data_IF_616760365835
#
_entry.id   IF_616760365835
#
_cell.length_a   1.000
_cell.length_b   1.000
_cell.length_c   1.000
_cell.angle_alpha   90.00
_cell.angle_beta   90.00
_cell.angle_gamma   90.00
#
_symmetry.space_group_name_H-M   'P 1'
#
loop_
_entity.id
_entity.type
_entity.pdbx_description
1 polymer ?
#
# COMPACT_ATOMS: atom_id res chain seq x y z
N UNK A 1 -8.12 18.85 -6.56
CA UNK A 1 -7.34 18.34 -5.30
C UNK A 1 -7.96 17.26 -5.32
N UNK A 2 -7.03 15.73 -4.86
CA UNK A 2 -7.22 14.61 -4.99
C UNK A 2 -7.93 13.68 -3.84
N UNK A 3 -8.04 14.51 -2.20
CA UNK A 3 -9.19 14.01 -1.02
C UNK A 3 -9.71 15.11 -0.82
N UNK A 4 -10.35 14.98 -1.04
CA UNK A 4 -11.25 16.13 -0.97
C UNK A 4 -12.37 16.23 0.13
N UNK A 5 -12.56 15.13 0.67
CA UNK A 5 -13.26 14.36 1.85
C UNK A 5 -12.95 14.14 2.90
N UNK A 6 -11.28 13.65 2.70
CA UNK A 6 -10.89 13.14 4.27
C UNK A 6 -10.89 13.65 5.64
N UNK A 7 -11.38 14.93 5.67
CA UNK A 7 -11.62 15.80 7.22
C UNK A 7 -12.91 15.93 7.07
N UNK A 8 -13.65 15.08 6.20
CA UNK A 8 -15.34 15.42 6.70
C UNK A 8 -15.75 14.98 7.41
N UNK A 9 -16.86 15.58 8.22
CA UNK A 9 -17.29 14.73 9.69
C UNK A 9 -17.78 13.69 9.98
N UNK A 10 -17.85 13.00 8.62
CA UNK A 10 -18.55 11.94 8.75
C UNK A 10 -17.45 10.56 8.56
N UNK A 11 -16.03 11.19 8.38
CA UNK A 11 -14.52 10.35 8.46
C UNK A 11 -13.85 9.85 9.90
N UNK A 12 -14.04 8.34 10.11
CA UNK A 12 -13.16 8.73 11.42
C UNK A 12 -12.00 9.05 11.56
N UNK A 13 -11.21 9.10 10.58
CA UNK A 13 -9.52 9.44 9.99
C UNK A 13 -9.37 10.93 9.63
N UNK A 14 -10.96 11.31 10.21
CA UNK A 14 -10.54 13.11 9.96
C UNK A 14 -9.44 13.64 10.90
N UNK A 15 -8.58 14.73 10.39
CA UNK A 15 -7.30 15.18 10.68
C UNK A 15 -6.40 14.28 11.32
N UNK A 16 -6.06 13.33 10.74
CA UNK A 16 -5.22 12.43 10.74
C UNK A 16 -4.14 12.42 9.78
N UNK A 17 -4.68 12.24 8.78
CA UNK A 17 -3.79 11.99 7.38
C UNK A 17 -3.35 13.76 6.74
N UNK A 18 -2.60 14.41 7.23
CA UNK A 18 -2.14 15.71 6.53
C UNK A 18 -1.01 15.55 5.80
N UNK A 19 -1.29 16.46 4.90
CA UNK A 19 -0.94 16.69 3.78
C UNK A 19 0.46 16.85 3.54
N UNK A 20 1.00 17.50 3.98
CA UNK A 20 2.28 18.40 3.51
C UNK A 20 2.96 17.66 4.85
N UNK A 21 2.80 17.45 5.71
CA UNK A 21 4.19 17.20 6.79
C UNK A 21 4.20 15.34 6.57
N UNK A 22 3.01 14.85 6.84
CA UNK A 22 3.01 13.25 7.08
C UNK A 22 3.72 12.59 5.63
N UNK A 23 3.01 12.93 4.67
CA UNK A 23 3.21 12.48 2.99
C UNK A 23 4.54 12.70 2.56
N UNK A 24 5.14 14.00 2.65
CA UNK A 24 6.54 14.26 2.09
C UNK A 24 7.79 13.35 2.67
N UNK A 25 7.42 13.91 4.50
CA UNK A 25 7.95 12.90 5.20
C UNK A 25 8.13 11.95 5.10
N UNK A 26 7.07 10.52 5.16
CA UNK A 26 7.41 9.39 4.32
C UNK A 26 7.85 9.26 3.43
N UNK A 27 7.50 10.01 1.86
CA UNK A 27 8.14 9.62 1.08
C UNK A 27 9.88 10.07 0.93
N UNK A 28 10.01 10.82 1.89
CA UNK A 28 11.42 11.23 1.47
C UNK A 28 12.41 10.04 2.16
N UNK A 29 11.29 9.04 3.10
CA UNK A 29 12.03 8.22 3.50
C UNK A 29 12.19 6.64 2.60
N UNK A 30 11.84 6.88 1.20
CA UNK A 30 11.85 5.46 0.45
C UNK A 30 12.30 6.31 -0.80
N UNK A 31 13.74 6.32 -1.31
CA UNK A 31 14.11 7.33 -2.27
C UNK A 31 14.11 6.35 -3.89
N UNK A 32 13.22 6.88 -4.50
CA UNK A 32 12.70 6.00 -5.72
C UNK A 32 11.18 6.73 -5.90
N UNK A 33 10.49 6.67 -4.76
CA UNK A 33 9.03 6.66 -4.57
C UNK A 33 8.88 8.16 -5.25
N UNK A 34 7.87 8.45 -6.38
CA UNK A 34 8.08 9.58 -7.34
C UNK A 34 9.29 9.81 -7.74
N UNK A 35 10.11 9.47 -7.93
CA UNK A 35 11.23 10.14 -8.49
C UNK A 35 12.01 9.26 -9.41
N UNK A 36 11.39 8.55 -9.83
CA UNK A 36 11.97 7.49 -11.14
C UNK A 36 11.16 7.73 -12.05
N UNK A 37 11.90 7.66 -13.19
CA UNK A 37 11.71 7.87 -14.34
C UNK A 37 11.20 9.71 -15.08
N UNK A 38 10.87 9.40 -16.33
CA UNK A 38 10.12 11.13 -16.42
C UNK A 38 9.03 11.99 -15.40
N UNK A 39 8.97 12.50 -15.94
CA UNK A 39 7.98 13.89 -14.80
C UNK A 39 6.24 13.25 -14.56
N UNK A 40 5.84 12.59 -15.98
CA UNK A 40 4.56 11.82 -16.10
C UNK A 40 4.68 10.23 -15.46
N UNK A 41 5.55 9.67 -15.28
CA UNK A 41 5.65 8.43 -14.43
C UNK A 41 5.50 8.73 -13.37
N UNK A 42 6.32 9.79 -12.95
CA UNK A 42 6.45 9.86 -11.54
C UNK A 42 4.81 10.62 -10.88
N UNK A 43 4.43 11.48 -11.65
CA UNK A 43 3.13 12.17 -11.35
C UNK A 43 2.06 10.98 -11.79
N UNK A 44 2.47 10.50 -12.24
CA UNK A 44 1.40 8.86 -12.31
C UNK A 44 1.30 7.70 -11.04
N UNK A 45 2.57 7.36 -10.65
CA UNK A 45 2.91 7.00 -9.58
C UNK A 45 2.33 7.47 -8.35
N UNK A 46 2.45 8.50 -7.65
CA UNK A 46 2.34 9.63 -6.89
C UNK A 46 0.55 9.21 -6.81
N UNK A 47 0.15 9.66 -8.46
CA UNK A 47 -1.40 9.36 -8.72
C UNK A 47 -2.38 8.15 -7.79
N UNK A 48 -1.52 6.96 -8.74
CA UNK A 48 -1.60 5.57 -8.17
C UNK A 48 -2.03 5.03 -6.59
N UNK A 49 -0.63 5.40 -6.20
CA UNK A 49 -0.51 5.14 -4.61
C UNK A 49 -1.92 5.58 -4.03
N UNK A 50 -1.97 6.79 -4.23
CA UNK A 50 -3.14 7.75 -3.65
C UNK A 50 -4.58 7.44 -4.10
N UNK A 51 -4.74 6.77 -5.12
CA UNK A 51 -5.94 6.30 -5.79
C UNK A 51 -6.25 4.91 -5.19
N UNK A 52 -5.10 3.89 -5.00
CA UNK A 52 -5.14 2.94 -4.16
C UNK A 52 -6.68 2.39 -2.99
N UNK A 53 -6.80 3.81 -2.59
CA UNK A 53 -7.31 4.06 -1.37
C UNK A 53 -8.55 4.69 -1.20
N UNK A 54 -8.57 5.57 -2.54
CA UNK A 54 -10.24 5.80 -3.13
C UNK A 54 -11.66 5.45 -3.02
N UNK A 55 -11.54 3.84 -2.92
CA UNK A 55 -12.46 3.50 -2.42
C UNK A 55 -13.41 3.13 -1.04
N UNK A 56 -13.21 4.02 -0.07
CA UNK A 56 -14.43 4.04 0.74
C UNK A 56 -15.50 4.60 0.72
N UNK A 57 -15.59 5.26 -0.48
CA UNK A 57 -17.04 6.29 -0.90
C UNK A 57 -17.85 4.97 -1.60
N UNK A 58 -18.95 3.90 -0.51
CA UNK A 58 -19.92 3.27 -1.42
C UNK A 58 -20.96 4.37 -2.48
N UNK A 59 -21.48 3.52 -3.47
CA UNK A 59 -22.08 3.46 -4.14
C UNK A 59 -23.18 4.93 -3.30
N UNK A 60 -23.13 6.07 -3.83
CA UNK A 60 -24.14 6.96 -3.15
C UNK A 60 -24.05 7.94 -2.03
N UNK A 61 -22.10 7.93 -2.17
CA UNK A 61 -21.32 9.49 -1.56
C UNK A 61 -21.43 10.81 -2.58
N UNK A 62 -21.68 11.69 -1.65
CA UNK A 62 -21.48 13.10 -2.74
C UNK A 62 -20.08 13.28 -3.41
N UNK A 63 -20.06 13.80 -4.67
CA UNK A 63 -19.31 13.92 -5.20
C UNK A 63 -18.70 12.43 -5.98
N UNK A 64 -19.32 11.46 -5.90
CA UNK A 64 -18.77 10.19 -6.28
C UNK A 64 -17.54 9.39 -5.57
N UNK A 65 -17.91 8.19 -5.34
CA UNK A 65 -17.21 7.15 -5.11
C UNK A 65 -15.78 7.60 -4.40
N UNK A 66 -14.87 8.16 -5.83
CA UNK A 66 -12.95 8.36 -5.81
C UNK A 66 -13.06 9.56 -5.25
N UNK A 67 -13.47 10.53 -4.15
CA UNK A 67 -13.24 11.44 -3.87
C UNK A 67 -13.44 11.43 -1.94
N UNK A 68 -13.60 10.60 -1.64
CA UNK A 68 -13.63 9.89 -0.07
C UNK A 68 -12.60 9.09 -0.03
N UNK A 69 -11.44 8.88 -0.10
CA UNK A 69 -9.99 8.01 0.25
C UNK A 69 -9.43 8.59 1.07
N UNK A 70 -8.58 8.02 2.21
CA UNK A 70 -8.31 8.12 3.52
C UNK A 70 -9.31 8.43 4.68
N UNK A 71 -10.86 8.19 4.36
CA UNK A 71 -11.78 8.58 5.30
C UNK A 71 -11.85 7.75 6.71
N UNK A 72 -10.83 6.40 6.33
CA UNK A 72 -11.01 4.88 7.37
C UNK A 72 -8.96 5.10 7.54
N UNK A 73 -8.90 4.38 8.88
CA UNK A 73 -7.20 4.35 9.04
C UNK A 73 -7.50 3.22 9.53
N UNK A 74 -8.43 2.16 10.15
CA UNK A 74 -8.22 1.07 10.47
C UNK A 74 -9.89 -0.01 10.36
N UNK A 75 -9.32 -1.15 10.39
CA UNK A 75 -10.58 -2.11 9.78
C UNK A 75 -11.53 -2.02 10.74
N UNK A 76 -13.08 -2.08 10.02
CA UNK A 76 -13.63 -2.27 11.17
C UNK A 76 -14.08 -3.88 11.27
N UNK A 77 -13.99 -4.27 12.47
CA UNK A 77 -14.12 -5.49 13.38
C UNK A 77 -13.42 -6.38 12.98
N UNK A 78 -12.45 -6.19 12.44
CA UNK A 78 -11.47 -6.78 11.82
C UNK A 78 -10.49 -8.05 13.03
N UNK A 79 -10.20 -9.09 12.54
CA UNK A 79 -9.91 -10.54 13.68
C UNK A 79 -8.13 -10.34 13.69
N UNK A 80 -7.63 -11.19 14.61
CA UNK A 80 -6.12 -11.21 15.01
C UNK A 80 -5.33 -10.78 13.83
N UNK A 81 -5.49 -11.71 12.74
CA UNK A 81 -4.67 -11.87 11.49
C UNK A 81 -3.36 -11.91 12.11
N UNK A 82 -3.28 -13.22 12.58
CA UNK A 82 -2.12 -13.71 13.54
C UNK A 82 -1.73 -14.89 12.95
N UNK A 83 -0.42 -15.28 11.68
CA UNK A 83 0.24 -16.42 11.79
C UNK A 83 1.36 -16.84 12.74
N UNK A 84 1.31 -18.18 12.90
CA UNK A 84 2.42 -18.57 13.67
C UNK A 84 3.47 -18.37 12.89
N UNK A 85 4.77 -18.12 13.23
CA UNK A 85 5.91 -17.93 12.06
C UNK A 85 7.25 -17.82 13.37
N UNK A 86 8.06 -18.35 13.36
CA UNK A 86 9.45 -18.32 14.14
C UNK A 86 10.20 -16.67 13.85
N UNK A 87 10.15 -16.73 12.27
CA UNK A 87 10.48 -14.93 12.42
C UNK A 87 9.52 -13.93 12.76
N UNK A 88 8.28 -13.79 12.35
CA UNK A 88 7.39 -12.82 13.10
C UNK A 88 6.51 -13.39 13.91
N UNK A 89 7.00 -13.61 14.99
CA UNK A 89 5.91 -14.12 16.16
C UNK A 89 4.87 -13.25 16.22
N UNK A 90 3.81 -13.97 16.48
CA UNK A 90 2.69 -13.17 17.08
C UNK A 90 2.84 -12.54 18.46
N UNK A 91 2.59 -11.41 18.99
CA UNK A 91 2.98 -10.78 19.90
C UNK A 91 1.32 -10.86 21.06
N UNK A 92 1.62 -11.55 22.18
CA UNK A 92 0.45 -11.79 22.87
C UNK A 92 -0.67 -10.44 23.26
N UNK A 93 -1.76 -10.66 23.12
CA UNK A 93 -3.23 -9.78 22.89
C UNK A 93 -2.61 -8.70 21.96
N UNK A 94 -1.77 -8.84 20.90
CA UNK A 94 -1.88 -7.84 19.94
C UNK A 94 -2.93 -8.71 18.66
N UNK A 95 -3.55 -7.49 17.96
CA UNK A 95 -3.45 -7.49 16.48
C UNK A 95 -3.37 -7.17 15.13
N UNK A 96 -3.41 -7.54 14.59
CA UNK A 96 -2.67 -7.37 13.11
C UNK A 96 -3.57 -7.02 12.50
N UNK A 97 -4.61 -6.78 12.70
CA UNK A 97 -5.96 -6.18 11.22
C UNK A 97 -5.73 -4.81 10.40
N UNK A 98 -6.26 -4.74 9.62
CA UNK A 98 -6.22 -3.80 8.66
C UNK A 98 -5.87 -2.04 9.30
N UNK A 99 -4.52 -1.94 8.82
CA UNK A 99 -4.66 -0.54 10.02
C UNK A 99 -3.81 0.39 8.52
N UNK A 100 -3.81 2.06 8.46
CA UNK A 100 -3.45 2.90 7.43
C UNK A 100 -4.14 2.52 6.22
N UNK A 101 -3.25 3.66 4.97
CA UNK A 101 -3.47 3.86 4.26
C UNK A 101 -3.65 2.37 3.09
N UNK A 102 -2.85 1.41 3.36
CA UNK A 102 -2.77 0.01 2.39
C UNK A 102 -3.59 -0.89 3.03
N UNK A 103 -4.64 -0.33 4.52
CA UNK A 103 -4.55 -1.64 5.36
C UNK A 103 -3.88 -2.46 5.99
N UNK A 104 -2.59 -2.43 6.11
CA UNK A 104 -1.89 -3.29 6.25
C UNK A 104 -2.34 -4.65 7.33
N UNK A 105 -2.29 -5.73 7.10
CA UNK A 105 -2.79 -6.54 7.81
C UNK A 105 -1.57 -7.60 7.65
N UNK A 106 -1.46 -8.90 9.08
CA UNK A 106 -0.70 -9.88 9.48
C UNK A 106 0.30 -9.46 9.96
N UNK A 107 0.79 -10.66 11.01
CA UNK A 107 2.48 -10.11 11.46
C UNK A 107 3.04 -9.94 10.88
N UNK A 108 3.48 -10.72 9.85
CA UNK A 108 4.57 -11.38 8.66
C UNK A 108 4.75 -10.26 7.69
N UNK A 109 3.34 -9.11 7.43
CA UNK A 109 3.41 -8.01 7.00
C UNK A 109 3.68 -6.72 7.99
N UNK A 110 3.68 -6.77 9.49
CA UNK A 110 3.94 -5.81 10.48
C UNK A 110 5.41 -6.04 10.68
N UNK A 111 5.60 -7.11 11.07
CA UNK A 111 7.17 -7.19 11.70
C UNK A 111 8.30 -7.06 10.20
N UNK A 112 8.11 -7.24 9.06
CA UNK A 112 9.31 -6.41 8.08
C UNK A 112 9.20 -4.92 7.47
N UNK A 113 7.70 -4.91 7.60
CA UNK A 113 7.59 -3.20 7.62
C UNK A 113 8.12 -2.59 8.82
N UNK A 114 8.19 -2.73 9.68
CA UNK A 114 8.78 -2.01 10.96
C UNK A 114 10.10 -2.17 11.24
N UNK A 115 10.78 -3.39 10.41
CA UNK A 115 12.11 -3.63 10.47
C UNK A 115 13.02 -3.16 9.82
N UNK A 116 11.87 -2.42 8.55
CA UNK A 116 13.18 -1.42 7.23
C UNK A 116 13.67 -0.09 7.79
N UNK A 117 14.74 0.36 7.30
CA UNK A 117 15.51 1.54 7.70
C UNK A 117 14.32 2.82 7.62
N UNK A 118 13.70 2.48 6.84
CA UNK A 118 12.54 3.59 6.02
C UNK A 118 11.94 3.99 7.90
N UNK A 119 11.27 2.96 8.17
CA UNK A 119 10.22 3.18 9.37
C UNK A 119 10.91 2.99 10.30
N UNK A 120 11.91 2.11 10.33
CA UNK A 120 12.22 1.88 12.08
C UNK A 120 11.67 2.02 13.75
N UNK A 121 10.34 1.54 13.28
CA UNK A 121 10.03 0.89 14.54
C UNK A 121 9.66 -0.86 14.99
N UNK A 122 9.17 -0.83 15.99
CA UNK A 122 8.85 -2.10 16.91
C UNK A 122 7.35 -2.70 16.30
N UNK A 123 6.89 -2.40 14.92
CA UNK A 123 5.22 -2.76 14.77
C UNK A 123 5.07 -3.97 15.15
N UNK A 124 5.59 -4.68 15.66
CA UNK A 124 5.25 -6.22 15.68
C UNK A 124 4.66 -6.18 17.68
N UNK A 125 5.31 -5.65 17.90
CA UNK A 125 4.61 -5.26 19.50
C UNK A 125 3.97 -4.36 19.48
N UNK A 126 4.17 -2.72 18.44
CA UNK A 126 3.33 -2.07 18.60
C UNK A 126 2.36 -1.62 17.74
N UNK A 127 1.82 -2.56 16.88
CA UNK A 127 0.40 -2.30 15.55
C UNK A 127 -0.19 -1.45 15.92
N UNK A 128 -0.69 -0.64 16.69
CA UNK A 128 -1.56 0.31 16.66
C UNK A 128 -1.09 1.66 16.46
N UNK A 129 0.41 1.66 16.31
CA UNK A 129 1.49 3.00 15.89
C UNK A 129 0.88 3.13 14.48
N UNK A 130 0.42 2.54 13.83
CA UNK A 130 -0.03 2.58 12.25
C UNK A 130 -0.76 2.97 11.79
N UNK A 131 -2.12 3.34 12.96
CA UNK A 131 -3.06 4.37 13.46
C UNK A 131 -3.24 4.95 14.45
N UNK A 132 -1.83 5.56 14.46
CA UNK A 132 -1.64 6.65 15.71
C UNK A 132 -0.73 7.86 15.27
N UNK A 133 0.07 7.06 14.32
CA UNK A 133 0.93 7.97 13.97
C UNK A 133 1.42 7.79 12.48
N UNK A 134 0.94 9.39 11.88
CA UNK A 134 0.24 9.11 10.70
C UNK A 134 1.65 9.14 9.52
N UNK A 135 2.88 9.76 9.82
CA UNK A 135 3.45 9.34 9.40
C UNK A 135 4.25 8.31 8.71
N UNK A 136 4.17 7.28 10.09
CA UNK A 136 4.50 5.68 10.53
C UNK A 136 3.35 5.04 9.46
N UNK A 137 1.84 5.42 9.50
CA UNK A 137 0.83 4.94 8.87
C UNK A 137 1.31 5.10 7.18
N UNK A 138 1.77 6.05 6.47
CA UNK A 138 2.23 6.54 5.46
C UNK A 138 3.41 5.51 4.93
N UNK A 139 4.50 5.59 5.46
CA UNK A 139 5.20 4.95 5.33
C UNK A 139 4.91 3.38 5.31
N UNK A 140 4.62 2.73 6.26
CA UNK A 140 3.66 1.64 5.68
C UNK A 140 3.39 1.00 4.39
N UNK A 141 2.19 2.20 3.61
CA UNK A 141 1.71 2.31 2.23
C UNK A 141 2.63 2.46 1.72
N UNK A 142 3.64 3.15 1.41
CA UNK A 142 4.94 3.09 0.75
C UNK A 142 6.19 1.88 0.69
N UNK A 143 6.24 2.01 1.82
CA UNK A 143 6.60 0.32 2.39
C UNK A 143 6.24 -0.85 1.57
N UNK A 144 4.75 -1.38 1.56
CA UNK A 144 4.10 -2.36 0.82
C UNK A 144 4.16 -1.79 -0.83
N UNK A 145 4.06 -0.56 -1.36
CA UNK A 145 4.36 -0.08 -2.58
C UNK A 145 5.57 -0.20 -3.47
N UNK A 146 6.80 -0.28 -2.34
CA UNK A 146 8.05 -0.41 -2.95
C UNK A 146 8.58 -1.64 -2.76
N UNK A 147 7.88 -2.60 -1.90
CA UNK A 147 8.72 -4.06 -1.69
C UNK A 147 7.90 -5.29 -2.56
N UNK A 148 8.99 -5.76 -3.19
CA UNK A 148 8.50 -6.89 -3.96
C UNK A 148 8.07 -8.29 -2.83
N UNK A 149 7.00 -9.49 -3.21
CA UNK A 149 6.75 -10.03 -2.00
C UNK A 149 6.72 -11.22 -3.60
N UNK A 150 7.40 -12.33 -3.27
CA UNK A 150 7.76 -13.32 -4.34
C UNK A 150 6.27 -14.16 -4.10
N UNK A 151 5.76 -14.21 -5.65
CA UNK A 151 5.73 -14.42 -6.66
C UNK A 151 5.59 -12.79 -7.13
N UNK A 152 5.02 -11.88 -6.41
CA UNK A 152 4.70 -10.70 -7.04
C UNK A 152 5.70 -9.27 -7.04
N UNK A 153 6.33 -9.14 -8.18
CA UNK A 153 6.93 -7.73 -8.08
C UNK A 153 6.38 -6.16 -7.14
N UNK A 154 7.59 -5.43 -7.21
CA UNK A 154 6.68 -4.58 -6.43
C UNK A 154 5.76 -3.57 -7.25
N UNK A 155 4.93 -2.64 -6.31
CA UNK A 155 3.82 -1.72 -7.41
C UNK A 155 5.03 -0.93 -8.44
N UNK A 156 6.01 -0.64 -7.52
CA UNK A 156 6.88 0.32 -8.07
C UNK A 156 7.58 -0.04 -9.49
N UNK A 157 7.81 -0.75 -9.52
CA UNK A 157 8.20 -1.77 -10.77
C UNK A 157 7.74 -1.71 -11.34
N UNK A 158 5.86 -2.48 -11.39
CA UNK A 158 5.20 -2.05 -12.17
C UNK A 158 4.59 -1.05 -12.86
N UNK A 159 4.59 0.10 -12.32
CA UNK A 159 4.33 1.60 -12.58
C UNK A 159 5.52 2.33 -13.52
N UNK A 160 6.50 2.28 -13.03
CA UNK A 160 7.88 2.63 -13.74
C UNK A 160 8.77 1.91 -14.82
N UNK A 161 7.50 0.97 -14.81
CA UNK A 161 8.33 -0.26 -15.83
C UNK A 161 9.29 -1.15 -16.28
N UNK A 162 9.90 -0.67 -14.72
CA UNK A 162 11.58 -1.55 -14.32
C UNK A 162 10.54 -3.37 -14.12
N UNK A 163 9.34 -3.63 -14.47
CA UNK A 163 8.90 -5.09 -14.21
C UNK A 163 9.37 -5.72 -15.44
N UNK A 164 8.93 -5.24 -16.68
CA UNK A 164 9.31 -5.66 -17.94
C UNK A 164 10.20 -5.43 -18.18
N UNK A 165 11.17 -5.07 -18.17
CA UNK A 165 12.82 -4.60 -17.88
C UNK A 165 13.54 -5.76 -17.94
N UNK A 166 12.98 -6.47 -16.29
CA UNK A 166 13.74 -7.45 -15.78
C UNK A 166 13.40 -8.66 -15.85
N UNK A 167 12.19 -9.22 -16.69
CA UNK A 167 11.22 -10.44 -17.31
C UNK A 167 12.00 -10.42 -18.51
N UNK A 168 12.02 -9.52 -19.47
CA UNK A 168 13.05 -9.04 -20.70
C UNK A 168 14.48 -9.75 -20.58
N UNK A 169 15.37 -9.27 -19.31
CA UNK A 169 16.38 -9.70 -19.29
C UNK A 169 16.28 -11.33 -18.97
N UNK A 170 15.87 -11.58 -17.74
CA UNK A 170 15.52 -12.70 -17.28
C UNK A 170 15.10 -13.69 -18.57
N UNK A 171 14.30 -13.39 -19.94
CA UNK A 171 14.11 -13.99 -20.68
C UNK A 171 14.98 -14.62 -21.69
N UNK A 172 16.25 -13.52 -21.77
CA UNK A 172 17.34 -13.72 -22.45
C UNK A 172 18.29 -14.78 -21.98
N UNK A 173 17.94 -15.13 -20.95
CA UNK A 173 19.04 -16.41 -20.46
C UNK A 173 18.49 -17.15 -20.11
N UNK A 174 17.04 -17.98 -20.19
CA UNK A 174 16.45 -18.76 -19.93
C UNK A 174 15.34 -19.26 -20.73
N UNK A 175 15.89 -20.52 -21.11
CA UNK A 175 14.57 -21.25 -22.27
C UNK A 175 13.44 -21.46 -21.33
N UNK A 176 12.37 -21.02 -22.43
CA UNK A 176 11.27 -21.23 -22.42
C UNK A 176 10.25 -21.80 -20.73
N UNK A 177 9.42 -20.53 -20.29
CA UNK A 177 8.02 -22.23 -19.86
C UNK A 177 6.96 -20.92 -20.03
N UNK A 178 5.73 -21.69 -20.29
CA UNK A 178 4.75 -21.36 -20.63
C UNK A 178 3.91 -19.97 -20.40
N UNK A 179 3.06 -19.15 -20.90
CA UNK A 179 2.51 -17.95 -21.12
C UNK A 179 1.19 -18.19 -20.20
N UNK A 180 0.96 -17.90 -19.14
CA UNK A 180 -0.73 -17.40 -18.66
C UNK A 180 -1.42 -17.00 -19.74
N UNK A 181 -2.67 -17.20 -19.38
CA UNK A 181 -4.02 -17.14 -20.72
C UNK A 181 -3.94 -15.60 -20.78
N UNK A 182 -4.01 -15.23 -21.97
CA UNK A 182 -5.02 -14.04 -22.58
C UNK A 182 -6.83 -14.13 -22.26
N UNK A 183 -7.03 -13.40 -21.00
CA UNK A 183 -8.18 -13.03 -21.09
C UNK A 183 -8.30 -11.22 -21.53
N UNK A 184 -9.92 -11.63 -22.42
CA UNK A 184 -10.07 -10.24 -22.64
C UNK A 184 -11.17 -9.86 -22.12
N UNK A 185 -11.72 -8.60 -21.08
CA UNK A 185 -12.51 -8.59 -20.22
C UNK A 185 -12.05 -7.09 -19.62
N UNK A 186 -12.38 -6.01 -20.06
CA UNK A 186 -12.78 -4.78 -19.79
C UNK A 186 -11.77 -4.32 -18.37
N UNK A 187 -11.29 -2.90 -18.75
CA UNK A 187 -10.82 -1.57 -18.37
C UNK A 187 -10.71 -1.91 -16.52
N UNK A 188 -9.90 -2.27 -16.03
CA UNK A 188 -9.15 -2.03 -14.62
C UNK A 188 -7.40 -2.30 -15.41
N UNK A 189 -6.97 -0.84 -14.14
CA UNK A 189 -5.49 -0.40 -14.12
C UNK A 189 -4.95 -2.02 -14.27
N UNK A 190 -4.02 -2.37 -14.92
CA UNK A 190 -3.24 -3.65 -14.64
C UNK A 190 -2.63 -3.60 -12.76
N UNK A 191 -2.71 -2.79 -12.45
CA UNK A 191 -2.44 -2.47 -10.89
C UNK A 191 -3.70 -2.91 -9.95
N UNK A 192 -4.42 -2.82 -10.48
CA UNK A 192 -5.98 -3.55 -9.99
C UNK A 192 -6.40 -4.85 -9.30
N UNK A 193 -6.11 -5.54 -10.37
CA UNK A 193 -5.61 -7.11 -10.68
C UNK A 193 -5.04 -7.74 -9.65
N UNK A 194 -4.08 -7.11 -9.10
CA UNK A 194 -3.15 -8.20 -8.25
C UNK A 194 -2.81 -7.95 -6.62
N UNK A 195 -3.56 -7.19 -6.54
CA UNK A 195 -4.20 -6.82 -5.02
C UNK A 195 -5.19 -6.68 -3.97
N UNK A 196 -6.21 -7.78 -4.50
CA UNK A 196 -7.55 -8.53 -3.83
C UNK A 196 -6.95 -9.77 -2.88
N UNK A 197 -5.79 -10.11 -2.54
CA UNK A 197 -5.38 -11.15 -2.22
C UNK A 197 -4.69 -11.51 -0.49
N UNK A 198 -4.04 -10.22 -0.21
CA UNK A 198 -3.37 -10.37 0.85
C UNK A 198 -3.00 -9.00 1.61
N UNK A 199 -4.04 -7.92 1.17
CA UNK A 199 -4.06 -6.58 2.14
C UNK A 199 -5.41 -6.68 3.19
#
# INVERSE_FOLDING_TARGET
>A
MILLHRNDGRCPARGFYTYYDAFVTAAGAFPGFGTTGDADTRKREVAARRMHETTAGGMGRPTGRYAWGYCFKEENGGATYCQESTQWPCVPGKRYYGRGPIQLSWNYNYGPAGATEAISVDLLSDPDLVARDAVVSLKTAIWFWMTPQAPKPSSHDVITGQWRALRRRRGRGAAAGRPFGSGSGTSSSPVQSFYHADA
#
